data_IF_266639289566
#
_entry.id   IF_266639289566
#
_cell.length_a   1.000
_cell.length_b   1.000
_cell.length_c   1.000
_cell.angle_alpha   90.00
_cell.angle_beta   90.00
_cell.angle_gamma   90.00
#
_symmetry.space_group_name_H-M   'P 1'
#
loop_
_entity.id
_entity.type
_entity.pdbx_description
1 polymer ?
#
# COMPACT_ATOMS: atom_id res chain seq x y z
N UNK A 1 8.24 3.75 -4.84
CA UNK A 1 7.30 4.81 -5.69
C UNK A 1 6.05 4.96 -4.78
N UNK A 2 5.17 5.92 -5.45
CA UNK A 2 4.14 6.40 -4.97
C UNK A 2 2.90 5.61 -4.66
N UNK A 3 1.79 5.57 -3.63
CA UNK A 3 0.60 4.96 -3.83
C UNK A 3 -0.43 6.01 -4.62
N UNK A 4 -1.29 5.54 -5.44
CA UNK A 4 -2.48 6.14 -6.19
C UNK A 4 -3.25 7.05 -5.03
N UNK A 5 -3.21 8.59 -4.60
CA UNK A 5 -4.33 9.79 -4.33
C UNK A 5 -5.38 9.08 -4.45
N UNK A 6 -6.36 8.91 -3.35
CA UNK A 6 -7.61 8.44 -3.69
C UNK A 6 -8.26 8.50 -2.64
N UNK A 7 -10.11 8.17 -2.48
CA UNK A 7 -10.62 8.23 -1.19
C UNK A 7 -10.44 6.80 -0.07
N UNK A 8 -9.87 5.25 -0.86
CA UNK A 8 -9.62 4.11 -0.41
C UNK A 8 -8.95 3.93 -1.38
N UNK A 9 -7.25 3.08 -0.89
CA UNK A 9 -6.28 2.56 -1.51
C UNK A 9 -6.05 1.02 -0.07
N UNK A 10 -6.18 -0.04 -1.25
CA UNK A 10 -5.99 -1.00 -0.53
C UNK A 10 -4.24 -1.50 -1.43
N UNK A 11 -3.66 -1.85 -0.60
CA UNK A 11 -2.22 -2.21 -0.39
C UNK A 11 -2.28 -3.72 -0.49
N UNK A 12 -2.24 -4.90 -1.00
CA UNK A 12 -1.42 -6.31 -0.64
C UNK A 12 -0.30 -6.64 -1.02
N UNK A 13 0.56 -7.29 -0.16
CA UNK A 13 2.12 -7.83 -0.21
C UNK A 13 2.47 -9.30 -0.59
N UNK A 14 1.70 -9.72 -2.47
CA UNK A 14 2.07 -11.23 -2.29
C UNK A 14 3.43 -11.81 -2.44
N UNK A 15 4.69 -11.00 -2.18
CA UNK A 15 6.16 -10.91 -1.96
C UNK A 15 6.97 -10.02 -1.52
N UNK A 16 8.08 -10.23 -0.50
CA UNK A 16 8.45 -9.38 -0.31
C UNK A 16 8.41 -8.54 1.03
N UNK A 17 9.13 -6.92 0.83
CA UNK A 17 9.04 -6.33 2.30
C UNK A 17 8.77 -5.03 1.78
N UNK A 18 8.34 -4.15 2.59
CA UNK A 18 8.44 -2.91 2.19
C UNK A 18 7.65 -1.75 3.27
N UNK A 19 8.30 -0.97 3.35
CA UNK A 19 7.77 0.36 4.39
C UNK A 19 7.30 1.06 3.80
N UNK A 20 6.20 1.91 4.32
CA UNK A 20 4.98 2.48 3.67
C UNK A 20 5.28 3.84 4.87
N UNK A 21 4.88 5.54 4.30
CA UNK A 21 4.99 6.40 4.58
C UNK A 21 4.01 6.56 5.93
N UNK A 22 4.08 6.45 7.58
CA UNK A 22 3.34 6.70 8.51
C UNK A 22 2.33 5.63 8.63
N UNK A 23 2.42 4.28 7.97
CA UNK A 23 2.06 2.81 8.41
C UNK A 23 2.84 1.90 8.71
N UNK A 24 4.37 1.84 8.66
CA UNK A 24 5.56 0.67 9.13
C UNK A 24 5.63 -0.15 7.96
N UNK A 25 6.26 -1.18 8.42
CA UNK A 25 6.78 -2.59 7.41
C UNK A 25 5.52 -3.11 7.19
N UNK A 26 5.18 -3.65 5.91
CA UNK A 26 4.59 -4.65 5.58
C UNK A 26 4.95 -5.89 5.40
N UNK A 27 5.06 -7.10 5.60
CA UNK A 27 5.45 -8.60 4.54
C UNK A 27 4.86 -9.23 4.12
N UNK A 28 5.36 -9.71 3.17
CA UNK A 28 4.38 -11.62 2.34
C UNK A 28 3.18 -11.88 2.95
N UNK A 29 2.44 -11.35 2.67
CA UNK A 29 0.94 -11.95 3.38
C UNK A 29 0.08 -10.54 4.16
N UNK A 30 0.88 -9.45 3.92
CA UNK A 30 0.44 -8.36 5.08
C UNK A 30 -0.55 -7.28 3.30
N UNK A 31 -1.58 -6.98 4.78
CA UNK A 31 -2.42 -6.03 4.12
C UNK A 31 -2.57 -4.39 4.69
N UNK A 32 -2.70 -3.82 4.12
CA UNK A 32 -3.01 -2.50 4.48
C UNK A 32 -4.12 -1.30 3.37
N UNK A 33 -4.94 -1.02 4.50
CA UNK A 33 -5.97 0.09 3.92
C UNK A 33 -5.87 1.40 4.14
N UNK A 34 -5.73 2.20 3.46
CA UNK A 34 -5.86 3.53 3.90
C UNK A 34 -7.39 4.45 3.03
N UNK A 35 -7.60 4.93 4.12
CA UNK A 35 -8.78 6.11 3.79
C UNK A 35 -8.09 7.35 3.50
N UNK A 36 -8.74 8.58 2.95
CA UNK A 36 -8.18 9.52 2.33
C UNK A 36 -7.00 9.17 1.72
N UNK A 37 -6.12 8.70 0.92
CA UNK A 37 -4.72 8.53 0.37
C UNK A 37 -4.76 9.71 -0.04
N UNK A 38 -3.00 10.02 0.25
CA UNK A 38 -2.91 11.33 -0.10
C UNK A 38 -1.53 10.77 -1.36
N UNK A 39 -1.00 9.97 -1.44
CA UNK A 39 0.35 9.41 -2.04
C UNK A 39 1.54 9.24 -1.47
N UNK A 40 1.00 8.42 -0.45
CA UNK A 40 1.75 7.88 0.59
C UNK A 40 3.69 7.06 0.11
N UNK A 41 4.47 7.34 0.04
CA UNK A 41 5.52 6.99 -0.27
C UNK A 41 5.25 5.20 0.10
N UNK A 42 6.27 4.20 -0.77
CA UNK A 42 6.49 2.74 -0.35
C UNK A 42 7.92 2.36 -1.02
N UNK A 43 8.47 1.87 -0.26
CA UNK A 43 10.42 1.68 -0.39
C UNK A 43 10.25 0.07 0.43
N UNK A 44 10.67 -0.56 -1.08
CA UNK A 44 11.26 -2.12 -1.26
C UNK A 44 12.67 -2.38 -0.82
N UNK A 45 13.02 -1.55 -0.27
CA UNK A 45 14.70 -1.36 -0.17
C UNK A 45 15.87 -2.09 -1.31
N UNK A 46 16.42 -3.18 -0.99
CA UNK A 46 17.44 -3.58 -2.01
C UNK A 46 16.62 -5.01 -2.41
N UNK A 47 15.92 -5.46 -1.54
CA UNK A 47 15.37 -6.58 -1.84
C UNK A 47 14.21 -6.85 -2.75
N UNK A 48 13.25 -5.81 -2.71
CA UNK A 48 12.25 -5.71 -3.78
C UNK A 48 11.32 -6.03 -3.12
N UNK A 49 9.89 -5.79 -3.62
CA UNK A 49 8.42 -6.64 -2.81
C UNK A 49 7.77 -6.27 -4.29
N UNK A 50 6.59 -7.07 -4.52
CA UNK A 50 5.65 -7.11 -5.01
C UNK A 50 4.37 -6.65 -4.53
N UNK A 51 3.45 -5.76 -4.87
CA UNK A 51 2.40 -5.30 -4.61
C UNK A 51 1.55 -4.93 -5.31
N UNK A 52 -0.07 -5.50 -4.91
CA UNK A 52 -0.88 -5.24 -5.41
C UNK A 52 -1.44 -4.06 -5.16
N UNK A 53 -1.79 -3.04 -5.84
CA UNK A 53 -2.98 -1.61 -5.41
C UNK A 53 -4.07 -1.56 -6.12
N UNK A 54 -5.15 -1.51 -5.24
CA UNK A 54 -6.13 -1.12 -5.79
C UNK A 54 -6.75 0.25 -5.47
N UNK A 55 -7.11 1.36 -6.11
CA UNK A 55 -7.49 2.21 -6.08
C UNK A 55 -9.40 2.57 -6.10
N UNK A 56 -10.06 2.65 -4.85
CA UNK A 56 -11.42 2.51 -5.12
C UNK A 56 -12.22 4.25 -4.27
N UNK A 57 -13.43 4.58 -5.18
CA UNK A 57 -13.90 5.79 -5.48
C UNK A 57 -15.08 5.48 -4.52
N UNK A 58 -15.73 4.66 -4.06
CA UNK A 58 -16.91 4.15 -2.99
C UNK A 58 -16.61 3.28 -1.75
N UNK A 59 -17.12 3.84 -0.99
CA UNK A 59 -17.02 2.75 0.45
C UNK A 59 -17.73 1.44 0.14
N UNK A 60 -17.36 0.46 0.77
CA UNK A 60 -18.19 -0.92 1.00
C UNK A 60 -20.21 -0.05 2.05
N UNK A 61 -20.71 -0.46 1.43
CA UNK A 61 -21.81 -0.39 2.25
C UNK A 61 -22.22 -1.77 2.87
#
# INVERSE_FOLDING_TARGET
VTLPAAPYVHVFVPGGRLEVEGSGVLAAGDSLRLAVADGQRVNAGSDGAEILVWEMHAALV
#
